data_IF_173715566257
#
_entry.id   IF_173715566257
#
_cell.length_a   1.000
_cell.length_b   1.000
_cell.length_c   1.000
_cell.angle_alpha   90.00
_cell.angle_beta   90.00
_cell.angle_gamma   90.00
#
_symmetry.space_group_name_H-M   'P 1'
#
loop_
_entity.id
_entity.type
_entity.pdbx_description
1 polymer ?
#
# COMPACT_ATOMS: atom_id res chain seq x y z
N UNK A 1 8.47 2.71 12.14
CA UNK A 1 6.62 3.44 11.63
C UNK A 1 5.95 4.00 13.02
N UNK A 2 6.81 5.08 13.52
CA UNK A 2 5.51 6.43 14.16
C UNK A 2 4.53 6.54 13.73
N UNK A 3 3.20 6.26 13.75
CA UNK A 3 2.02 7.04 13.30
C UNK A 3 1.12 6.58 12.66
N UNK A 4 1.40 4.97 11.77
CA UNK A 4 1.36 4.12 11.30
C UNK A 4 -0.30 3.64 11.34
N UNK A 5 -1.52 3.74 10.36
CA UNK A 5 -2.29 3.04 10.54
C UNK A 5 -2.50 2.17 9.65
N UNK A 6 -2.80 0.97 10.38
CA UNK A 6 -3.14 -0.81 10.07
C UNK A 6 -4.94 -1.09 9.72
N UNK A 7 -5.71 -0.87 8.88
CA UNK A 7 -6.79 -1.08 9.03
C UNK A 7 -6.77 -2.66 8.37
N UNK A 8 -7.16 -3.79 9.18
CA UNK A 8 -6.51 -5.39 8.58
C UNK A 8 -7.83 -5.99 8.83
N UNK A 9 -8.82 -5.44 8.11
CA UNK A 9 -9.91 -6.46 8.59
C UNK A 9 -9.57 -7.08 7.00
N UNK A 10 -9.52 -6.96 6.09
CA UNK A 10 -8.87 -7.90 4.35
C UNK A 10 -7.43 -8.45 4.57
N UNK A 11 -7.12 -8.56 5.57
CA UNK A 11 -5.55 -9.20 6.07
C UNK A 11 -4.51 -7.93 4.93
N UNK A 12 -3.19 -7.84 5.78
CA UNK A 12 -1.72 -7.30 5.51
C UNK A 12 -0.94 -8.10 5.95
N UNK A 13 -0.12 -8.44 4.45
CA UNK A 13 0.72 -9.16 4.59
C UNK A 13 2.06 -8.44 4.80
N UNK A 14 3.40 -8.62 4.99
CA UNK A 14 4.29 -8.04 4.88
C UNK A 14 5.38 -8.61 5.39
N UNK A 15 6.20 -8.87 3.97
CA UNK A 15 7.21 -9.55 3.91
C UNK A 15 8.43 -9.34 4.57
N UNK A 16 9.67 -10.27 4.43
CA UNK A 16 10.92 -9.89 5.04
C UNK A 16 11.53 -8.24 4.42
N UNK A 17 12.56 -7.63 5.17
CA UNK A 17 13.20 -6.54 4.59
C UNK A 17 12.31 -5.73 4.45
N UNK A 18 10.89 -5.51 4.40
CA UNK A 18 10.17 -4.45 3.85
C UNK A 18 10.50 -3.06 4.75
N UNK A 19 10.25 -1.69 3.94
CA UNK A 19 11.17 -0.57 4.92
C UNK A 19 9.15 0.28 5.07
N UNK A 20 8.85 0.65 5.79
CA UNK A 20 7.37 1.42 6.01
C UNK A 20 8.38 2.74 7.23
N UNK A 21 7.84 3.86 6.38
CA UNK A 21 8.14 5.00 6.77
C UNK A 21 7.13 5.56 8.15
N UNK A 22 7.39 6.81 9.24
CA UNK A 22 6.26 7.02 9.67
C UNK A 22 4.78 7.35 8.78
N UNK A 23 3.82 7.58 9.42
CA UNK A 23 2.56 7.68 8.55
C UNK A 23 2.22 7.22 7.82
N UNK A 24 2.78 6.26 7.26
CA UNK A 24 1.96 4.99 6.25
C UNK A 24 0.61 4.10 7.01
N UNK A 25 -0.28 4.56 5.57
CA UNK A 25 -1.73 3.82 5.94
C UNK A 25 -1.95 2.62 4.79
N UNK A 26 -2.08 1.44 5.98
CA UNK A 26 -2.48 0.11 4.81
C UNK A 26 -3.88 0.52 5.51
N UNK A 27 -4.29 -0.02 4.20
CA UNK A 27 -6.10 -0.41 4.34
C UNK A 27 -6.66 -1.18 3.48
N UNK A 28 -6.85 -2.53 3.72
CA UNK A 28 -7.46 -3.67 3.76
C UNK A 28 -9.16 -3.58 3.71
N UNK A 29 -10.15 -2.69 3.73
CA UNK A 29 -11.37 -2.80 4.22
C UNK A 29 -11.85 -1.32 3.60
N UNK A 30 -12.91 -1.60 2.95
CA UNK A 30 -13.72 -0.61 2.67
C UNK A 30 -14.80 -1.00 2.66
N UNK A 31 -15.95 0.02 2.15
CA UNK A 31 -17.69 -0.07 1.92
C UNK A 31 -18.40 -0.30 0.87
N UNK A 32 -18.82 -0.98 0.82
CA UNK A 32 -19.94 -1.38 -0.34
C UNK A 32 -20.15 -0.05 -1.06
N UNK A 33 -20.33 0.20 -2.17
CA UNK A 33 -20.55 1.57 -3.13
C UNK A 33 -22.09 1.97 -2.69
N UNK A 34 -23.15 0.57 -2.84
CA UNK A 34 -24.59 0.97 -2.65
C UNK A 34 -24.96 1.05 -1.24
N UNK A 35 -24.38 0.16 -0.18
CA UNK A 35 -25.09 -0.40 0.93
C UNK A 35 -23.76 -0.21 1.74
N UNK A 36 -23.48 1.07 2.34
CA UNK A 36 -21.91 1.95 2.98
C UNK A 36 -21.94 1.02 4.30
N UNK A 37 -23.22 0.64 4.87
CA UNK A 37 -22.88 -0.08 6.01
C UNK A 37 -22.26 -1.45 6.28
N UNK A 38 -22.50 -2.00 4.78
CA UNK A 38 -21.46 -3.70 4.46
C UNK A 38 -20.04 -3.02 4.55
N UNK A 39 -19.38 -3.47 5.01
CA UNK A 39 -17.97 -3.30 5.06
C UNK A 39 -17.57 -4.80 3.59
N UNK A 40 -16.83 -4.46 3.00
CA UNK A 40 -16.13 -4.71 1.71
C UNK A 40 -14.80 -5.11 1.88
N UNK A 41 -13.83 -6.32 2.05
CA UNK A 41 -12.36 -6.66 2.79
C UNK A 41 -11.43 -7.00 1.05
N UNK A 42 -10.48 -6.16 0.68
CA UNK A 42 -9.66 -6.76 -0.14
C UNK A 42 -8.40 -7.13 0.94
N UNK A 43 -7.37 -8.24 0.54
CA UNK A 43 -5.98 -8.36 1.27
C UNK A 43 -5.41 -7.38 0.69
N UNK A 44 -4.16 -6.66 1.53
CA UNK A 44 -2.82 -6.18 0.83
C UNK A 44 -1.75 -7.06 1.09
N UNK A 45 -0.66 -6.89 0.43
CA UNK A 45 0.31 -7.72 0.72
C UNK A 45 2.01 -6.93 0.15
N UNK A 46 2.56 -6.66 0.48
CA UNK A 46 3.79 -5.86 0.54
C UNK A 46 4.95 -6.90 0.71
N UNK A 47 5.59 -7.13 -0.61
CA UNK A 47 6.63 -8.54 -0.97
C UNK A 47 7.87 -7.66 -0.37
N UNK A 48 8.76 -8.63 -0.53
CA UNK A 48 10.08 -8.38 0.23
C UNK A 48 10.80 -7.42 -0.50
N UNK A 49 11.74 -6.60 0.53
CA UNK A 49 12.72 -5.61 -0.16
C UNK A 49 11.99 -4.33 -0.24
N UNK A 50 10.66 -4.21 -0.79
CA UNK A 50 9.66 -2.95 -0.92
C UNK A 50 9.96 -1.52 0.14
N UNK A 51 9.97 -0.62 -0.04
CA UNK A 51 10.09 0.62 0.73
C UNK A 51 8.92 1.35 0.41
N UNK A 52 7.86 1.84 1.34
CA UNK A 52 6.75 2.20 1.57
C UNK A 52 7.55 3.94 2.00
N UNK A 53 7.36 5.17 1.32
CA UNK A 53 7.87 6.03 1.80
C UNK A 53 7.02 7.09 2.79
N UNK A 54 7.48 8.32 3.75
CA UNK A 54 6.55 8.85 4.63
C UNK A 54 5.00 8.88 4.00
N UNK A 55 4.20 8.68 5.00
CA UNK A 55 2.68 9.18 4.48
C UNK A 55 1.95 8.48 3.47
N UNK A 56 2.43 7.56 2.79
CA UNK A 56 1.51 6.94 1.43
C UNK A 56 0.71 6.07 2.41
N UNK A 57 -0.39 5.82 1.29
CA UNK A 57 -1.70 5.67 1.43
C UNK A 57 -1.51 4.24 0.56
N UNK A 58 -1.89 2.70 0.96
CA UNK A 58 -1.76 1.87 0.22
C UNK A 58 -3.49 1.38 0.51
N UNK A 59 -4.33 1.37 -0.84
CA UNK A 59 -5.59 0.52 -1.16
C UNK A 59 -5.82 -0.63 -1.08
N UNK A 60 -7.14 -1.16 -0.54
CA UNK A 60 -7.60 -2.68 -0.78
C UNK A 60 -7.16 -3.04 -1.55
N UNK A 61 -6.52 -4.35 -1.80
CA UNK A 61 -6.38 -4.93 -2.83
C UNK A 61 -5.07 -5.01 -3.44
N UNK A 62 -4.04 -4.23 -3.13
CA UNK A 62 -2.77 -3.49 -3.65
C UNK A 62 -1.90 -4.72 -3.34
N UNK A 63 -0.99 -5.06 -3.85
CA UNK A 63 0.04 -5.95 -4.13
C UNK A 63 1.73 -4.89 -4.16
N UNK A 64 1.89 -4.98 -2.89
CA UNK A 64 3.55 -4.04 -3.38
C UNK A 64 4.66 -4.78 -4.00
N UNK A 65 5.29 -4.93 -5.33
CA UNK A 65 6.08 -6.10 -5.64
C UNK A 65 7.23 -5.79 -4.97
N UNK A 66 8.39 -7.00 -5.09
CA UNK A 66 9.65 -6.95 -4.92
C UNK A 66 10.52 -5.97 -5.10
N UNK A 67 11.61 -5.53 -3.88
CA UNK A 67 12.07 -4.09 -4.14
C UNK A 67 11.31 -2.92 -4.83
N UNK A 68 10.13 -3.03 -4.94
CA UNK A 68 9.22 -1.46 -5.13
C UNK A 68 9.41 -0.55 -4.25
N UNK A 69 9.77 0.53 -4.70
CA UNK A 69 9.48 2.00 -3.59
C UNK A 69 8.37 2.52 -4.27
N UNK A 70 7.77 3.34 -3.03
CA UNK A 70 6.34 3.67 -2.83
C UNK A 70 7.12 5.51 -2.91
N UNK A 71 7.05 6.13 -3.55
CA UNK A 71 7.14 7.86 -2.87
C UNK A 71 6.10 8.61 -1.60
N UNK A 72 7.16 9.17 -0.92
CA UNK A 72 6.35 9.79 -0.38
C UNK A 72 4.88 10.10 -0.42
N UNK A 73 4.26 10.14 0.66
CA UNK A 73 2.59 11.06 0.35
C UNK A 73 1.99 10.19 -0.75
N UNK A 74 2.02 9.32 -1.33
CA UNK A 74 1.25 8.60 -2.76
C UNK A 74 0.12 7.92 -2.46
N UNK A 75 -0.89 7.79 -3.15
CA UNK A 75 -1.91 7.00 -3.03
C UNK A 75 -1.71 6.26 -4.00
N UNK A 76 -1.63 5.12 -2.94
CA UNK A 76 -1.50 3.59 -4.29
C UNK A 76 -3.06 3.14 -4.28
N UNK A 77 -3.29 3.02 -5.42
CA UNK A 77 -4.73 2.62 -6.27
C UNK A 77 -4.84 1.17 -6.51
N UNK A 78 -3.43 0.74 -7.06
CA UNK A 78 -3.48 -0.77 -8.29
C UNK A 78 -2.10 -1.36 -7.82
N UNK A 79 -1.79 -2.30 -8.48
CA UNK A 79 -1.13 -3.29 -7.80
C UNK A 79 0.71 -2.30 -8.41
N UNK A 80 1.65 -2.54 -7.80
CA UNK A 80 2.70 -1.84 -7.71
C UNK A 80 3.87 -3.26 -8.45
N UNK A 81 4.45 -2.55 -9.86
CA UNK A 81 5.82 -3.98 -10.07
C UNK A 81 7.03 -3.76 -9.30
N UNK A 82 7.40 -4.84 -9.60
CA UNK A 82 8.51 -5.75 -8.58
C UNK A 82 10.01 -4.40 -9.49
N UNK A 83 10.50 -4.12 -8.55
CA UNK A 83 12.12 -3.19 -9.16
C UNK A 83 11.67 -1.90 -9.77
N UNK A 84 10.32 -1.39 -9.43
CA UNK A 84 9.69 -0.08 -9.85
C UNK A 84 9.82 0.80 -8.87
N UNK A 85 9.61 2.64 -9.41
CA UNK A 85 9.56 3.79 -8.49
C UNK A 85 8.53 4.02 -8.49
N UNK A 86 7.53 3.66 -7.93
CA UNK A 86 5.92 4.57 -8.33
C UNK A 86 5.55 5.85 -7.27
N UNK A 87 5.24 7.06 -7.61
CA UNK A 87 4.57 8.33 -6.69
C UNK A 87 3.35 8.68 -7.27
N UNK A 88 2.75 9.80 -6.28
CA UNK A 88 1.50 10.79 -6.65
C UNK A 88 0.38 10.20 -6.23
N UNK A 89 -0.45 10.75 -6.31
CA UNK A 89 -1.86 10.68 -5.95
C UNK A 89 -3.09 10.60 -7.66
N UNK A 90 -3.48 9.64 -8.17
CA UNK A 90 -2.83 7.90 -8.00
C UNK A 90 -1.48 7.79 -8.19
N UNK A 91 -0.90 7.55 -7.24
CA UNK A 91 0.75 6.83 -7.91
C UNK A 91 0.68 5.98 -9.14
N UNK A 92 1.85 6.32 -9.90
CA UNK A 92 1.98 6.63 -10.88
C UNK A 92 3.43 6.21 -11.20
N UNK A 93 3.84 5.24 -12.42
CA UNK A 93 4.96 4.40 -12.55
C UNK A 93 5.83 5.76 -12.54
N UNK A 94 7.30 5.95 -12.16
CA UNK A 94 8.25 7.13 -12.46
C UNK A 94 9.36 6.30 -13.24
N UNK A 95 9.90 5.10 -12.40
CA UNK A 95 10.98 4.83 -13.43
C UNK A 95 11.39 3.46 -12.89
N UNK A 96 11.89 2.43 -13.45
CA UNK A 96 12.52 0.96 -13.28
C UNK A 96 13.92 1.21 -12.54
N UNK A 97 14.03 -0.02 -11.34
CA UNK A 97 15.15 0.17 -10.90
C UNK A 97 16.44 -0.42 -11.34
#
# INVERSE_FOLDING_TARGET
MPGCLMMSAGGITIDDDVQIAANVQLISNNHDLKYRHIITCKPIHICRGAWIGAGATILPGVTVGENAVVGAASVVTHDVESNTIVAGNPAKLLRRI
#
